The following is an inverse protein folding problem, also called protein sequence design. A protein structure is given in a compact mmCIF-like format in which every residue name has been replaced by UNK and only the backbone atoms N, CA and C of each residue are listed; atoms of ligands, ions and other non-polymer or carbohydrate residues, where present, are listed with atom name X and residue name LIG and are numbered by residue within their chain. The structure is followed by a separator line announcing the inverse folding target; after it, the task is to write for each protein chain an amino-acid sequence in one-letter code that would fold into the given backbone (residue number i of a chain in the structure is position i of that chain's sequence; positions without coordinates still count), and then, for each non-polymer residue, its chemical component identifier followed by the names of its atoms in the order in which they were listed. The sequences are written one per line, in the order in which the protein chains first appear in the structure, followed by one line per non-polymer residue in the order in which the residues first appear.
data_IF_249906253716
#
_entry.id   IF_249906253716
#
_cell.length_a   1.000
_cell.length_b   1.000
_cell.length_c   1.000
_cell.angle_alpha   90.00
_cell.angle_beta   90.00
_cell.angle_gamma   90.00
#
_symmetry.space_group_name_H-M   'P 1'
#
loop_
_entity.id
_entity.type
_entity.pdbx_description
1 polymer ?
#
# COMPACT_ATOMS: atom_id res chain seq x y z
N UNK A 1 8.62 -16.16 -27.96
CA UNK A 1 7.22 -16.22 -28.67
C UNK A 1 6.61 -17.45 -27.83
N UNK A 2 5.52 -17.07 -27.59
CA UNK A 2 4.47 -18.38 -27.19
C UNK A 2 4.11 -19.36 -28.31
N UNK A 3 4.75 -20.86 -27.99
CA UNK A 3 4.96 -21.98 -29.05
C UNK A 3 3.76 -22.47 -28.80
N UNK A 4 2.84 -22.99 -27.81
CA UNK A 4 1.19 -23.17 -27.50
C UNK A 4 0.20 -22.36 -27.45
N UNK A 5 -0.66 -22.52 -28.16
CA UNK A 5 -1.73 -21.55 -28.17
C UNK A 5 -2.03 -21.21 -26.41
N UNK A 6 -2.14 -22.15 -25.67
CA UNK A 6 -1.94 -21.82 -23.64
C UNK A 6 -0.94 -20.54 -23.24
N UNK A 7 0.29 -21.00 -23.89
CA UNK A 7 1.33 -20.04 -23.08
C UNK A 7 1.09 -18.28 -24.19
N UNK A 8 0.30 -18.46 -25.47
CA UNK A 8 -0.13 -17.33 -26.03
C UNK A 8 -1.18 -16.45 -25.15
N UNK A 9 -2.10 -17.21 -24.86
CA UNK A 9 -3.56 -17.02 -23.95
C UNK A 9 -2.46 -16.16 -22.39
N UNK A 10 -1.92 -16.82 -21.98
CA UNK A 10 -1.19 -16.78 -21.01
C UNK A 10 -0.38 -15.12 -21.07
N UNK A 11 0.33 -15.32 -22.37
CA UNK A 11 0.70 -13.94 -22.14
C UNK A 11 0.46 -12.99 -22.13
N UNK A 12 -0.79 -12.59 -23.06
CA UNK A 12 -2.42 -11.71 -23.34
C UNK A 12 -2.34 -11.46 -21.59
N UNK A 13 -3.26 -12.27 -20.93
CA UNK A 13 -3.41 -12.39 -19.29
C UNK A 13 -2.52 -11.77 -18.70
N UNK A 14 -1.35 -12.01 -18.23
CA UNK A 14 0.03 -11.50 -18.08
C UNK A 14 0.10 -10.41 -17.99
N UNK A 15 0.01 -9.54 -19.61
CA UNK A 15 0.24 -7.68 -19.83
C UNK A 15 -0.96 -7.31 -19.35
N UNK A 16 -2.10 -8.06 -19.26
CA UNK A 16 -2.98 -6.90 -18.68
C UNK A 16 -2.69 -6.90 -16.92
N UNK A 17 -2.84 -8.11 -16.68
CA UNK A 17 -2.31 -7.66 -15.04
C UNK A 17 -1.17 -7.35 -14.78
N UNK A 18 0.02 -7.17 -15.30
CA UNK A 18 1.19 -6.62 -15.05
C UNK A 18 0.64 -4.87 -14.84
N UNK A 19 -0.43 -4.34 -15.93
CA UNK A 19 -1.01 -3.24 -16.14
C UNK A 19 -1.60 -2.66 -14.79
N UNK A 20 -2.54 -3.47 -14.78
CA UNK A 20 -3.30 -3.10 -13.51
C UNK A 20 -2.50 -3.49 -12.03
N UNK A 21 -1.71 -4.21 -11.94
CA UNK A 21 -1.10 -4.36 -10.77
C UNK A 21 -0.21 -3.17 -10.33
N UNK A 22 0.73 -3.14 -11.58
CA UNK A 22 1.60 -1.57 -11.58
C UNK A 22 1.05 -0.50 -11.22
N UNK A 23 -0.23 -0.19 -11.50
CA UNK A 23 -1.05 1.39 -11.12
C UNK A 23 -1.39 0.93 -10.00
N UNK A 24 -1.93 0.28 -9.27
CA UNK A 24 -2.11 -0.34 -8.02
C UNK A 24 -0.94 -0.48 -7.55
N UNK A 25 0.21 -0.42 -7.35
CA UNK A 25 1.72 -0.44 -6.32
C UNK A 25 1.54 1.02 -6.72
N UNK A 26 1.95 1.25 -7.35
CA UNK A 26 1.94 2.78 -7.67
C UNK A 26 1.04 3.63 -6.97
N UNK A 27 -0.30 3.77 -6.57
CA UNK A 27 -1.26 4.33 -6.29
C UNK A 27 -0.53 3.85 -4.34
N UNK A 28 -0.50 3.25 -4.31
CA UNK A 28 -0.31 2.46 -2.95
C UNK A 28 1.08 3.05 -2.09
N UNK A 29 2.14 3.10 -3.06
CA UNK A 29 3.40 3.96 -3.34
C UNK A 29 3.06 5.32 -2.69
N UNK A 30 2.19 6.11 -3.77
CA UNK A 30 2.13 7.47 -3.15
C UNK A 30 1.08 7.69 -2.13
N UNK A 31 0.11 6.86 -1.68
CA UNK A 31 -0.53 7.16 -0.49
C UNK A 31 0.82 6.98 0.49
N UNK A 32 1.35 5.83 0.64
CA UNK A 32 2.34 5.90 2.15
C UNK A 32 3.65 6.56 1.76
N UNK A 33 3.86 7.67 0.13
CA UNK A 33 4.97 8.84 0.76
C UNK A 33 4.16 9.71 1.25
N UNK A 34 2.72 10.27 0.96
CA UNK A 34 2.10 11.21 1.58
C UNK A 34 2.37 10.86 2.72
N UNK A 35 1.38 9.96 3.14
CA UNK A 35 1.18 9.73 4.83
C UNK A 35 2.93 9.76 5.83
N UNK A 36 3.90 9.46 4.98
CA UNK A 36 5.28 9.60 5.70
C UNK A 36 6.06 11.22 5.65
N UNK A 37 5.73 11.99 4.30
CA UNK A 37 5.32 13.41 4.70
C UNK A 37 4.76 14.18 5.38
N UNK A 38 3.37 13.82 5.85
CA UNK A 38 2.93 14.33 6.90
C UNK A 38 3.17 13.36 8.44
N UNK A 39 3.94 12.59 8.40
CA UNK A 39 4.48 12.19 10.01
C UNK A 39 5.99 13.37 9.76
N UNK A 40 6.65 13.71 8.97
CA UNK A 40 7.62 14.48 9.02
C UNK A 40 7.13 15.88 9.33
N UNK A 41 6.13 16.31 9.13
CA UNK A 41 5.72 17.35 9.37
C UNK A 41 5.06 17.72 10.88
N UNK A 42 5.43 16.48 11.63
CA UNK A 42 4.78 16.44 13.05
C UNK A 42 3.06 16.58 13.42
N UNK A 43 2.71 16.84 12.58
CA UNK A 43 1.03 17.17 12.37
C UNK A 43 0.15 16.74 13.26
N UNK A 44 0.06 15.71 14.54
CA UNK A 44 -0.83 14.86 15.06
C UNK A 44 -2.14 14.92 14.23
N UNK A 45 -2.87 15.73 13.94
CA UNK A 45 -4.67 15.73 13.81
C UNK A 45 -4.30 15.15 12.23
N UNK A 46 -3.46 15.73 11.72
CA UNK A 46 -4.14 15.64 10.16
C UNK A 46 -3.15 13.74 10.15
N UNK A 47 -2.15 13.46 10.52
CA UNK A 47 -1.74 12.15 10.89
C UNK A 47 -3.23 11.30 10.92
N UNK A 48 -3.91 11.60 12.29
CA UNK A 48 -5.15 10.95 12.87
C UNK A 48 -6.41 10.45 11.67
N UNK A 49 -6.49 12.03 10.42
CA UNK A 49 -7.18 11.83 9.92
C UNK A 49 -6.49 11.19 8.48
N UNK A 50 -5.17 11.21 8.03
CA UNK A 50 -5.08 10.00 7.16
C UNK A 50 -4.81 8.83 7.56
N UNK A 51 -4.84 8.19 8.48
CA UNK A 51 -5.04 6.92 8.71
C UNK A 51 -5.25 6.34 8.24
N UNK A 52 -7.07 5.85 8.19
CA UNK A 52 -7.82 5.40 7.82
C UNK A 52 -7.88 4.92 6.38
N UNK A 53 -7.37 6.19 5.77
CA UNK A 53 -7.67 6.52 4.10
C UNK A 53 -6.34 5.38 3.65
N UNK A 54 -5.24 5.25 4.84
CA UNK A 54 -3.92 4.34 4.13
C UNK A 54 -4.42 3.10 4.56
N UNK A 55 -5.04 2.92 5.85
CA UNK A 55 -5.67 1.25 5.89
C UNK A 55 -6.14 0.62 5.16
N UNK A 56 -7.23 1.67 5.04
CA UNK A 56 -8.29 0.99 3.58
C UNK A 56 -7.26 0.71 2.36
N UNK A 57 -6.85 1.63 1.80
CA UNK A 57 -5.62 1.10 0.57
C UNK A 57 -5.33 0.19 0.67
N UNK A 58 -4.23 0.11 2.07
CA UNK A 58 -3.50 -1.18 2.37
C UNK A 58 -4.23 -2.57 2.09
N UNK A 59 -5.57 -2.97 2.94
CA UNK A 59 -6.08 -3.74 3.12
C UNK A 59 -7.05 -4.15 1.63
N UNK A 60 -6.96 -3.15 0.66
CA UNK A 60 -7.47 -4.03 -0.68
C UNK A 60 -6.21 -4.03 -0.98
N UNK A 61 -5.09 -3.37 -1.23
CA UNK A 61 -4.37 -4.44 -1.58
C UNK A 61 -3.88 -5.48 -1.41
N UNK A 62 -4.15 -6.11 -0.04
CA UNK A 62 -4.27 -7.20 0.44
C UNK A 62 -5.19 -8.23 -0.04
N UNK A 63 -6.39 -7.51 0.01
CA UNK A 63 -7.68 -8.30 -0.67
C UNK A 63 -7.66 -8.88 -1.87
N UNK A 64 -6.98 -8.05 -2.83
CA UNK A 64 -6.22 -8.45 -4.36
C UNK A 64 -5.12 -9.02 -4.48
N UNK A 65 -4.75 -10.14 -3.51
CA UNK A 65 -3.48 -10.64 -3.61
C UNK A 65 -2.30 -9.54 -4.07
N UNK A 66 -2.01 -8.38 -3.73
CA UNK A 66 -1.09 -7.56 -4.69
C UNK A 66 -0.19 -7.64 -3.74
N UNK A 67 -0.21 -7.72 -2.27
CA UNK A 67 0.63 -7.56 -1.37
C UNK A 67 0.46 -9.13 0.04
N UNK A 68 1.67 -9.54 0.27
CA UNK A 68 1.06 -10.97 1.27
C UNK A 68 0.67 -10.31 2.47
N UNK A 69 0.02 -11.17 3.26
CA UNK A 69 -0.67 -10.17 4.34
C UNK A 69 0.32 -9.85 5.65
N UNK A 70 1.39 -10.83 5.73
CA UNK A 70 2.59 -10.34 6.45
C UNK A 70 3.29 -9.06 6.28
N UNK A 71 2.87 -8.64 5.14
CA UNK A 71 3.43 -6.94 4.69
C UNK A 71 2.29 -6.41 4.65
N UNK A 72 1.37 -6.49 4.77
CA UNK A 72 0.08 -5.38 5.31
C UNK A 72 0.28 -5.44 6.45
N UNK A 73 0.19 -6.32 7.46
CA UNK A 73 0.25 -6.08 8.96
C UNK A 73 1.52 -5.54 9.12
N UNK A 74 2.71 -5.79 8.87
CA UNK A 74 4.01 -4.74 9.08
C UNK A 74 3.52 -3.41 8.92
N UNK A 75 3.46 -2.62 7.54
CA UNK A 75 3.24 -1.16 7.20
C UNK A 75 1.88 -0.82 8.29
N UNK A 76 0.69 -1.45 8.45
CA UNK A 76 -0.35 -1.23 9.73
C UNK A 76 0.56 -0.51 10.93
N UNK A 77 1.31 -2.06 11.58
CA UNK A 77 1.79 -1.71 12.80
C UNK A 77 2.83 -0.49 12.38
N UNK A 78 4.18 -0.58 11.53
CA UNK A 78 4.47 0.54 11.64
C UNK A 78 4.07 2.15 11.52
N UNK A 79 2.80 2.23 11.22
CA UNK A 79 2.44 3.63 11.35
C UNK A 79 1.84 3.56 12.76
N UNK A 80 0.67 2.19 13.11
CA UNK A 80 0.48 2.77 14.67
C UNK A 80 1.11 3.02 15.76
N UNK A 81 2.53 2.44 15.37
CA UNK A 81 3.62 2.69 16.16
C UNK A 81 4.00 3.94 16.18
N UNK A 82 4.15 4.46 14.90
CA UNK A 82 4.87 5.97 14.68
C UNK A 82 3.46 6.86 15.15
N UNK A 83 2.28 6.74 15.46
CA UNK A 83 1.48 7.40 15.89
C UNK A 83 1.32 7.33 17.58
N UNK A 84 1.31 6.09 18.03
CA UNK A 84 1.60 5.88 19.55
C UNK A 84 2.73 6.95 19.76
N UNK A 85 4.28 6.67 19.73
CA UNK A 85 5.24 7.04 20.00
C UNK A 85 4.81 8.73 19.62
N UNK A 86 4.39 9.20 18.90
CA UNK A 86 4.06 10.89 19.01
C UNK A 86 3.41 11.30 19.62
N UNK A 87 2.05 10.26 20.21
CA UNK A 87 1.50 10.66 21.23
C UNK A 87 2.24 10.52 22.33
N UNK A 88 3.43 9.91 22.84
CA UNK A 88 3.78 9.45 23.75
C UNK A 88 4.92 10.48 23.86
N UNK A 89 5.70 11.36 23.20
CA UNK A 89 6.32 12.22 23.45
C UNK A 89 5.55 13.63 23.27
N UNK A 90 4.97 13.77 24.61
CA UNK A 90 4.28 15.13 25.01
C UNK A 90 4.87 16.52 24.35
N UNK A 91 4.92 16.61 23.34
CA UNK A 91 5.21 18.14 22.70
C UNK A 91 3.99 18.45 21.48
#
# INVERSE_FOLDING_TARGET
MPITKSAEKALRQNQRRKKQNTARKSSMRSAIKSFKNIVKSNNKEEMAKAIPGLYKTIDKMRKVKLIKPGKANRLKSQFAKKLGTMRKTGV
#
